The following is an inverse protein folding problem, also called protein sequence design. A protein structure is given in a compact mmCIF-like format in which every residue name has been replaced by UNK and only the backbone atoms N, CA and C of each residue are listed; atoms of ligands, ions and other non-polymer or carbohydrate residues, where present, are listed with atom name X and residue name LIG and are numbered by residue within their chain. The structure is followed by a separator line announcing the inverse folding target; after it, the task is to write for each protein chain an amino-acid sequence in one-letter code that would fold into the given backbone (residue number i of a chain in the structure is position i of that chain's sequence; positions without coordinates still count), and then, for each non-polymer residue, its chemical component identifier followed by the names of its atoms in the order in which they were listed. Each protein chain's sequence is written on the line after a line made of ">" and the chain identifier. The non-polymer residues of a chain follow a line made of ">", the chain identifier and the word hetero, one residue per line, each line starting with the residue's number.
data_IF_065588297124
#
_entry.id   IF_065588297124
#
_cell.length_a   1.000
_cell.length_b   1.000
_cell.length_c   1.000
_cell.angle_alpha   90.00
_cell.angle_beta   90.00
_cell.angle_gamma   90.00
#
_symmetry.space_group_name_H-M   'P 1'
#
loop_
_entity.id
_entity.type
_entity.pdbx_description
1 polymer ?
#
# COMPACT_ATOMS: atom_id res chain seq x y z
N UNK A 1 -6.11 76.57 -52.63
CA UNK A 1 -5.47 75.67 -52.33
C UNK A 1 -4.20 75.68 -52.16
N UNK A 2 -3.76 75.59 -51.34
CA UNK A 2 -2.12 76.07 -51.25
C UNK A 2 -0.93 75.33 -50.79
N UNK A 3 0.03 75.42 -51.37
CA UNK A 3 1.72 75.32 -51.24
C UNK A 3 1.74 73.98 -51.45
N UNK A 4 3.25 73.64 -52.63
CA UNK A 4 4.32 74.23 -52.59
C UNK A 4 5.72 72.65 -51.41
N UNK A 5 6.82 72.38 -52.10
CA UNK A 5 7.64 72.68 -51.62
C UNK A 5 8.57 71.08 -51.83
N UNK A 6 9.65 71.08 -52.51
CA UNK A 6 10.94 69.98 -52.56
C UNK A 6 11.26 69.46 -51.12
N UNK A 7 11.80 68.34 -51.72
CA UNK A 7 13.31 67.96 -50.29
C UNK A 7 13.92 67.08 -51.23
N UNK A 8 15.08 66.83 -51.71
CA UNK A 8 16.42 65.95 -51.53
C UNK A 8 16.54 65.25 -50.51
N UNK A 9 16.66 63.97 -49.51
CA UNK A 9 17.23 64.01 -48.43
C UNK A 9 17.53 62.09 -48.53
N UNK A 10 19.04 62.32 -48.60
CA UNK A 10 19.83 61.24 -48.69
C UNK A 10 19.37 59.94 -47.63
N UNK A 11 19.50 58.56 -47.91
CA UNK A 11 19.82 56.85 -47.10
C UNK A 11 19.98 55.92 -47.81
N UNK A 12 21.43 55.92 -48.03
CA UNK A 12 22.15 54.81 -47.14
C UNK A 12 22.14 53.26 -47.13
N UNK A 13 22.36 53.23 -48.01
CA UNK A 13 23.21 51.65 -47.70
C UNK A 13 22.49 50.44 -47.05
N UNK A 14 21.73 49.92 -47.92
CA UNK A 14 21.23 48.49 -46.72
C UNK A 14 21.92 47.44 -47.62
N UNK A 15 23.19 46.88 -46.62
CA UNK A 15 23.64 45.74 -46.83
C UNK A 15 22.98 44.69 -47.22
N UNK A 16 22.85 44.30 -47.98
CA UNK A 16 22.14 42.34 -47.87
C UNK A 16 22.99 41.70 -46.85
N UNK A 17 22.94 41.68 -45.83
CA UNK A 17 23.71 40.32 -45.34
C UNK A 17 22.78 39.44 -45.55
N UNK A 18 23.72 38.33 -46.14
CA UNK A 18 23.31 37.20 -46.03
C UNK A 18 23.29 36.70 -44.66
N UNK A 19 22.60 36.08 -44.18
CA UNK A 19 22.34 35.31 -42.85
C UNK A 19 22.35 34.07 -43.24
N UNK A 20 23.47 33.24 -43.10
CA UNK A 20 23.86 31.79 -43.12
C UNK A 20 23.35 31.44 -41.63
N UNK A 21 22.08 31.84 -41.22
CA UNK A 21 21.96 31.62 -39.57
C UNK A 21 20.96 29.87 -39.53
N UNK A 22 21.75 29.36 -40.37
CA UNK A 22 20.50 27.43 -40.53
C UNK A 22 21.39 26.10 -40.53
N UNK A 23 22.36 26.54 -39.60
CA UNK A 23 23.61 24.96 -39.54
C UNK A 23 24.34 24.38 -38.55
N UNK A 24 24.27 25.08 -37.37
CA UNK A 24 24.36 24.86 -35.86
C UNK A 24 23.24 24.06 -35.35
N UNK A 25 22.41 22.81 -36.43
CA UNK A 25 22.09 21.80 -35.74
C UNK A 25 23.22 20.97 -35.27
N UNK A 26 23.60 21.43 -33.83
CA UNK A 26 24.19 19.89 -32.87
C UNK A 26 23.53 18.80 -33.23
N UNK A 27 23.98 17.88 -34.42
CA UNK A 27 23.45 16.77 -34.47
C UNK A 27 24.38 15.98 -34.04
N UNK A 28 24.34 15.35 -32.75
CA UNK A 28 24.84 14.54 -31.93
C UNK A 28 24.88 13.42 -32.77
N UNK A 29 26.37 13.39 -33.52
CA UNK A 29 26.40 11.52 -34.37
C UNK A 29 25.91 10.52 -33.51
N UNK A 30 25.07 9.62 -34.26
CA UNK A 30 24.27 8.41 -33.84
C UNK A 30 24.92 7.64 -33.06
N UNK A 31 24.54 7.18 -32.13
CA UNK A 31 25.70 6.35 -31.23
C UNK A 31 25.42 4.90 -32.50
N UNK A 32 26.80 4.18 -32.29
CA UNK A 32 26.47 2.63 -33.00
C UNK A 32 25.26 2.10 -32.39
N UNK A 33 25.11 2.02 -31.08
CA UNK A 33 23.89 1.71 -30.53
C UNK A 33 22.52 2.08 -31.25
N UNK A 34 22.41 3.53 -32.01
CA UNK A 34 21.17 3.68 -31.96
C UNK A 34 21.21 3.37 -33.82
N UNK A 35 22.16 3.56 -34.48
CA UNK A 35 22.52 2.82 -35.66
C UNK A 35 22.08 1.61 -36.09
N UNK A 36 22.23 0.55 -34.60
CA UNK A 36 22.11 -1.02 -35.19
C UNK A 36 20.75 -1.28 -34.32
N UNK A 37 20.09 -0.09 -33.43
CA UNK A 37 18.38 -0.22 -33.17
C UNK A 37 17.85 0.07 -34.30
N UNK A 38 18.37 1.01 -35.36
CA UNK A 38 17.63 1.57 -36.70
C UNK A 38 17.60 0.65 -38.14
N UNK A 39 18.90 0.08 -37.88
CA UNK A 39 18.87 -1.17 -38.78
C UNK A 39 17.95 -2.71 -38.47
N UNK A 40 17.84 -2.82 -37.12
CA UNK A 40 17.21 -3.67 -36.60
C UNK A 40 15.62 -3.47 -37.19
N UNK A 41 14.85 -2.16 -37.18
CA UNK A 41 13.99 -1.44 -37.39
C UNK A 41 13.51 -1.65 -38.39
N UNK A 42 14.16 -1.69 -40.29
CA UNK A 42 14.50 -1.21 -41.67
C UNK A 42 14.17 -2.42 -41.85
N UNK A 43 15.16 -3.22 -41.09
CA UNK A 43 15.29 -5.05 -41.92
C UNK A 43 14.17 -5.95 -41.25
N UNK A 44 13.69 -5.74 -40.64
CA UNK A 44 12.04 -6.49 -39.61
C UNK A 44 11.19 -6.88 -40.68
N UNK A 45 11.03 -8.35 -41.12
CA UNK A 45 10.09 -9.08 -42.07
C UNK A 45 8.65 -8.41 -41.51
N UNK A 46 7.66 -7.98 -42.49
CA UNK A 46 7.03 -7.38 -42.51
C UNK A 46 5.86 -8.25 -42.11
N UNK A 47 4.92 -8.10 -41.43
CA UNK A 47 3.72 -8.74 -40.38
C UNK A 47 4.35 -8.89 -38.81
N UNK A 48 5.64 -9.25 -38.31
CA UNK A 48 6.18 -9.57 -37.03
C UNK A 48 5.64 -8.22 -36.14
N UNK A 49 4.83 -8.19 -34.96
CA UNK A 49 4.21 -7.51 -34.55
C UNK A 49 5.40 -7.66 -33.28
N UNK A 50 5.90 -6.24 -32.34
CA UNK A 50 6.60 -6.46 -31.61
C UNK A 50 6.25 -6.83 -30.46
N UNK A 51 6.87 -8.38 -30.05
CA UNK A 51 6.61 -9.15 -28.66
C UNK A 51 6.10 -8.20 -27.69
N UNK A 52 7.33 -7.35 -27.35
CA UNK A 52 7.10 -6.22 -26.24
C UNK A 52 7.28 -5.03 -26.45
N UNK A 53 6.52 -4.32 -25.52
CA UNK A 53 6.66 -2.73 -25.80
C UNK A 53 8.46 -2.09 -25.42
N UNK A 54 8.79 -0.92 -26.37
CA UNK A 54 9.84 -0.59 -26.15
C UNK A 54 9.90 0.08 -24.63
N UNK A 55 10.92 -0.42 -24.10
CA UNK A 55 11.25 0.18 -22.63
C UNK A 55 12.02 1.72 -22.89
N UNK A 56 11.98 2.27 -21.77
CA UNK A 56 13.04 3.42 -21.45
C UNK A 56 13.97 3.21 -21.29
N UNK A 57 14.92 3.93 -21.14
CA UNK A 57 16.33 4.40 -20.92
C UNK A 57 16.90 3.79 -19.74
N UNK A 58 17.51 2.45 -19.48
CA UNK A 58 17.72 1.99 -17.98
C UNK A 58 16.45 1.01 -17.52
N UNK A 59 15.09 0.95 -18.43
CA UNK A 59 14.59 -0.16 -18.28
C UNK A 59 14.68 -1.22 -18.65
N UNK A 60 14.69 -2.65 -18.21
CA UNK A 60 14.68 -4.00 -18.54
C UNK A 60 13.23 -4.66 -18.39
N UNK A 61 12.84 -4.52 -19.77
CA UNK A 61 11.42 -5.47 -20.44
C UNK A 61 11.66 -6.63 -20.51
N UNK A 62 11.03 -7.34 -19.84
CA UNK A 62 11.11 -8.74 -20.05
C UNK A 62 9.18 -9.29 -19.97
N UNK A 63 9.07 -9.68 -21.38
CA UNK A 63 7.82 -10.25 -21.87
C UNK A 63 7.79 -11.45 -22.43
N UNK A 64 6.70 -12.27 -21.70
CA UNK A 64 6.46 -13.82 -22.10
C UNK A 64 5.76 -14.07 -22.63
N UNK A 65 5.28 -14.85 -23.55
CA UNK A 65 4.15 -14.94 -24.96
C UNK A 65 2.87 -15.32 -23.95
N UNK A 66 3.02 -16.21 -22.13
CA UNK A 66 2.34 -16.25 -21.12
C UNK A 66 3.18 -16.33 -20.14
N UNK A 67 2.57 -15.00 -19.19
CA UNK A 67 3.59 -14.75 -18.06
C UNK A 67 3.04 -15.95 -17.11
N UNK A 68 1.97 -16.43 -16.68
CA UNK A 68 1.55 -17.20 -15.82
C UNK A 68 1.94 -19.05 -15.94
N UNK A 69 2.42 -19.38 -17.49
CA UNK A 69 3.10 -20.53 -18.28
C UNK A 69 4.35 -20.74 -17.24
N UNK A 70 4.92 -19.83 -16.79
CA UNK A 70 6.46 -19.60 -15.95
C UNK A 70 6.25 -19.49 -14.29
N UNK A 71 5.15 -19.13 -14.32
CA UNK A 71 5.29 -18.55 -12.74
C UNK A 71 4.92 -19.53 -12.07
N UNK A 72 6.24 -19.75 -10.90
CA UNK A 72 5.47 -20.64 -9.94
C UNK A 72 5.18 -19.69 -8.64
N UNK A 73 3.63 -20.35 -8.40
CA UNK A 73 2.73 -19.74 -7.38
C UNK A 73 3.74 -19.52 -5.79
N UNK A 74 3.37 -18.51 -5.42
CA UNK A 74 4.33 -18.39 -4.01
C UNK A 74 3.60 -18.92 -2.51
N UNK A 75 4.26 -19.07 -1.74
CA UNK A 75 3.11 -19.89 -0.59
C UNK A 75 2.17 -18.94 -0.56
N UNK A 76 1.95 -16.79 -0.36
CA UNK A 76 1.01 -16.44 -0.22
C UNK A 76 -0.12 -16.54 -1.46
N UNK A 77 0.38 -16.06 -2.71
CA UNK A 77 -0.83 -16.84 -3.21
C UNK A 77 -1.48 -18.08 -3.60
N UNK A 78 -0.59 -19.23 -2.67
CA UNK A 78 -1.19 -20.36 -2.75
C UNK A 78 -2.65 -20.61 -1.23
N UNK A 79 -2.22 -19.44 -0.76
CA UNK A 79 -2.79 -19.50 0.87
C UNK A 79 -3.76 -18.91 0.40
N UNK A 80 -4.10 -17.62 -0.64
CA UNK A 80 -5.08 -17.09 -0.56
C UNK A 80 -6.12 -17.86 -1.60
N UNK A 81 -5.70 -18.80 -2.30
CA UNK A 81 -6.37 -20.26 -3.75
C UNK A 81 -7.19 -20.81 -2.38
N UNK A 82 -6.19 -21.48 -1.24
CA UNK A 82 -6.98 -22.34 -0.31
C UNK A 82 -7.41 -21.84 0.33
N UNK A 83 -7.89 -20.46 0.64
CA UNK A 83 -8.67 -19.91 1.80
C UNK A 83 -8.34 -19.86 3.12
N UNK A 84 -6.35 -20.31 3.28
CA UNK A 84 -5.83 -20.27 4.23
C UNK A 84 -4.99 -19.22 4.94
N UNK A 85 -4.66 -18.79 5.84
CA UNK A 85 -4.20 -17.51 6.25
C UNK A 85 -2.88 -17.33 5.94
N UNK A 86 -2.25 -16.55 5.44
CA UNK A 86 -1.02 -16.26 5.03
C UNK A 86 -0.44 -15.71 6.04
N UNK A 87 0.64 -16.41 5.61
CA UNK A 87 1.83 -16.45 7.02
C UNK A 87 2.84 -15.17 6.60
N UNK A 88 2.17 -14.03 6.76
CA UNK A 88 3.05 -12.41 6.35
C UNK A 88 3.28 -11.62 7.49
N UNK A 89 3.81 -12.21 8.95
CA UNK A 89 3.86 -12.12 10.16
C UNK A 89 3.21 -10.34 10.35
N UNK A 90 1.74 -10.40 9.13
CA UNK A 90 0.52 -9.04 9.89
C UNK A 90 -0.52 -9.93 10.25
N UNK A 91 -0.40 -9.57 11.78
CA UNK A 91 -1.82 -10.28 12.79
C UNK A 91 -3.01 -9.53 12.01
N UNK A 92 -3.91 -10.66 10.76
CA UNK A 92 -5.01 -10.52 10.54
C UNK A 92 -6.27 -10.97 11.89
N UNK A 93 -7.25 -10.10 11.81
CA UNK A 93 -8.63 -10.62 12.83
C UNK A 93 -9.13 -11.10 12.13
N UNK A 94 -9.33 -12.93 12.97
CA UNK A 94 -10.02 -13.69 12.45
C UNK A 94 -11.76 -13.15 11.69
N UNK A 95 -12.18 -13.64 11.03
CA UNK A 95 -13.70 -14.05 10.51
C UNK A 95 -14.35 -14.55 12.05
N UNK A 96 -14.47 -13.54 12.77
CA UNK A 96 -15.61 -14.09 13.94
C UNK A 96 -17.31 -13.83 13.64
N UNK A 97 -17.27 -13.45 12.08
CA UNK A 97 -19.02 -13.65 11.61
C UNK A 97 -19.46 -14.41 10.83
N UNK A 98 -18.82 -14.84 10.00
CA UNK A 98 -19.11 -15.26 8.53
C UNK A 98 -19.77 -14.20 7.51
N UNK A 99 -19.62 -12.97 7.74
CA UNK A 99 -20.75 -12.05 6.99
C UNK A 99 -19.50 -11.56 6.42
N UNK A 100 -19.89 -11.44 4.99
CA UNK A 100 -19.26 -11.18 3.72
C UNK A 100 -18.66 -10.17 4.23
N UNK A 101 -17.70 -9.52 3.32
CA UNK A 101 -16.98 -7.65 3.84
C UNK A 101 -18.19 -6.63 3.02
N UNK A 102 -18.40 -5.76 3.58
CA UNK A 102 -18.94 -4.40 3.77
C UNK A 102 -18.76 -3.76 2.32
N UNK A 103 -17.69 -4.51 1.64
CA UNK A 103 -17.76 -3.89 0.43
C UNK A 103 -18.42 -3.84 -0.95
N UNK A 104 -19.38 -5.42 -0.80
CA UNK A 104 -20.41 -5.76 -1.62
C UNK A 104 -21.93 -6.05 -1.27
N UNK A 105 -22.37 -6.12 0.05
CA UNK A 105 -23.56 -6.29 0.58
C UNK A 105 -24.34 -4.50 1.00
N UNK A 106 -25.16 -3.82 0.64
CA UNK A 106 -26.22 -2.97 0.83
C UNK A 106 -27.06 -3.16 2.39
N UNK A 107 -26.16 -4.29 3.00
CA UNK A 107 -26.53 -4.72 4.15
C UNK A 107 -25.35 -4.63 4.99
N UNK A 108 -24.67 -3.96 5.22
CA UNK A 108 -23.67 -3.83 6.23
C UNK A 108 -24.75 -2.52 7.63
N UNK A 109 -25.56 -3.44 8.44
CA UNK A 109 -25.86 -2.88 9.03
C UNK A 109 -24.93 -1.51 10.17
N UNK A 110 -25.24 -0.43 9.92
CA UNK A 110 -24.68 0.42 10.40
C UNK A 110 -25.51 1.35 11.56
N UNK A 111 -25.98 0.10 12.24
CA UNK A 111 -26.83 -0.03 13.47
C UNK A 111 -26.22 -0.08 14.73
N UNK A 112 -26.39 0.93 15.58
CA UNK A 112 -25.44 0.88 16.83
C UNK A 112 -25.76 -0.18 17.60
N UNK A 113 -24.67 -1.18 17.61
CA UNK A 113 -24.63 -2.01 18.66
C UNK A 113 -24.33 -1.42 19.69
N UNK A 114 -24.44 -1.25 21.14
CA UNK A 114 -23.42 -0.46 22.06
C UNK A 114 -22.94 -1.88 22.29
N UNK A 115 -21.26 -1.74 22.11
CA UNK A 115 -20.49 -2.82 22.32
C UNK A 115 -20.61 -2.97 24.28
N UNK A 116 -20.43 -4.37 24.14
CA UNK A 116 -20.92 -4.86 25.74
C UNK A 116 -19.79 -4.06 26.27
N UNK A 117 -20.38 -3.79 27.87
CA UNK A 117 -19.45 -3.17 28.39
C UNK A 117 -18.44 -3.86 28.67
N UNK A 118 -16.99 -3.13 28.26
CA UNK A 118 -15.69 -3.26 28.68
C UNK A 118 -15.16 -3.35 30.32
N UNK A 119 -15.10 -4.45 30.80
CA UNK A 119 -14.53 -4.59 32.09
C UNK A 119 -12.74 -4.70 32.10
N UNK A 120 -12.61 -3.45 32.67
CA UNK A 120 -11.35 -3.28 32.67
C UNK A 120 -11.26 -3.94 34.53
N UNK A 121 -10.78 -5.15 34.59
CA UNK A 121 -10.21 -5.53 35.88
C UNK A 121 -8.80 -5.24 36.68
N UNK A 122 -8.69 -4.16 37.53
CA UNK A 122 -7.55 -3.87 37.81
C UNK A 122 -7.04 -5.25 38.58
N UNK A 123 -6.22 -6.07 38.01
CA UNK A 123 -5.59 -7.20 38.76
C UNK A 123 -4.65 -6.72 40.16
N UNK A 124 -4.11 -5.35 39.79
CA UNK A 124 -3.59 -4.94 41.36
C UNK A 124 -4.50 -4.61 42.74
N UNK A 125 -5.59 -4.40 42.55
CA UNK A 125 -6.35 -4.34 43.32
C UNK A 125 -7.23 -5.52 43.99
N UNK A 126 -6.73 -6.85 43.67
CA UNK A 126 -7.48 -8.14 44.22
C UNK A 126 -6.76 -8.35 45.39
N UNK A 127 -6.81 -8.21 46.27
CA UNK A 127 -6.59 -9.13 47.80
C UNK A 127 -6.05 -10.18 47.64
N UNK A 128 -4.84 -9.69 48.33
CA UNK A 128 -4.28 -11.08 48.24
C UNK A 128 -4.92 -12.42 49.20
N UNK A 129 -4.64 -13.63 49.12
CA UNK A 129 -5.46 -14.33 49.84
C UNK A 129 -4.85 -14.59 50.96
N UNK A 130 -5.84 -15.05 52.20
CA UNK A 130 -5.83 -14.76 53.01
C UNK A 130 -4.86 -16.27 53.40
N UNK A 131 -4.26 -15.86 54.63
CA UNK A 131 -3.37 -17.01 55.34
C UNK A 131 -4.24 -17.86 55.97
N UNK A 132 -3.79 -19.51 55.88
CA UNK A 132 -4.53 -20.62 56.48
C UNK A 132 -5.73 -20.58 58.10
N UNK A 133 -4.56 -19.43 58.51
CA UNK A 133 -5.26 -19.33 59.94
C UNK A 133 -6.25 -18.22 59.79
N UNK A 134 -6.12 -16.93 58.99
CA UNK A 134 -7.06 -16.22 58.62
C UNK A 134 -8.78 -16.61 58.24
N UNK A 135 -7.93 -17.67 57.52
CA UNK A 135 -9.10 -18.48 56.60
C UNK A 135 -10.18 -19.21 56.98
N UNK A 136 -9.27 -19.69 58.74
CA UNK A 136 -10.57 -20.53 59.07
C UNK A 136 -10.98 -19.71 60.12
N UNK A 137 -11.03 -18.34 60.60
CA UNK A 137 -11.57 -17.19 60.91
C UNK A 137 -12.70 -16.81 60.27
N UNK A 138 -12.66 -16.82 58.52
CA UNK A 138 -13.74 -16.39 58.03
C UNK A 138 -14.83 -17.36 57.23
N UNK A 139 -15.98 -16.83 58.57
CA UNK A 139 -17.15 -17.85 58.25
C UNK A 139 -18.10 -17.49 56.87
N UNK A 140 -19.32 -18.15 56.44
CA UNK A 140 -20.12 -17.81 55.49
C UNK A 140 -21.36 -17.12 56.52
N UNK A 141 -21.51 -15.88 56.06
CA UNK A 141 -23.11 -15.18 57.21
C UNK A 141 -23.85 -16.31 57.17
N UNK A 142 -24.17 -16.72 56.33
CA UNK A 142 -25.31 -18.12 56.91
C UNK A 142 -25.01 -19.29 57.39
N UNK A 143 -23.82 -19.54 58.19
CA UNK A 143 -23.44 -20.62 59.00
C UNK A 143 -22.95 -20.10 59.98
N UNK A 144 -22.75 -18.80 60.20
CA UNK A 144 -22.27 -18.31 61.54
C UNK A 144 -21.01 -18.43 62.22
N UNK A 145 -20.60 -18.14 63.02
CA UNK A 145 -19.27 -18.46 64.15
C UNK A 145 -19.69 -20.02 64.83
N UNK A 146 -19.03 -20.95 65.04
CA UNK A 146 -19.30 -22.14 65.49
C UNK A 146 -19.47 -21.93 66.99
N UNK A 147 -20.16 -22.48 67.97
CA UNK A 147 -20.62 -22.39 68.78
C UNK A 147 -19.16 -22.02 69.99
N UNK A 148 -18.97 -21.36 71.02
CA UNK A 148 -17.62 -20.90 71.80
C UNK A 148 -18.18 -22.52 73.13
N UNK A 149 -16.67 -23.43 72.90
CA UNK A 149 -17.05 -24.34 73.48
C UNK A 149 -17.38 -23.89 75.13
N UNK A 150 -18.20 -24.17 75.10
CA UNK A 150 -18.57 -24.38 76.64
C UNK A 150 -17.53 -24.66 77.92
N UNK A 151 -17.02 -23.68 78.06
CA UNK A 151 -16.39 -24.27 79.63
C UNK A 151 -17.15 -25.33 80.42
N UNK A 152 -16.54 -26.35 80.57
CA UNK A 152 -16.83 -27.08 81.51
C UNK A 152 -16.53 -26.56 82.69
N UNK A 153 -17.52 -26.04 82.89
CA UNK A 153 -16.90 -25.45 84.93
C UNK A 153 -17.48 -26.79 85.58
N UNK A 154 -16.15 -27.37 86.14
CA UNK A 154 -16.53 -28.77 86.82
C UNK A 154 -16.69 -28.37 88.31
N UNK A 155 -17.45 -29.00 88.92
CA UNK A 155 -18.02 -29.14 90.10
C UNK A 155 -17.10 -28.58 90.82
#
# INVERSE_FOLDING_TARGET
>A
MRKSASAFAAALTASIFVQPASAQETDSEPTAEEMIEAAREAYRPPGLMRRCPVGEPGEIVVCATDPDAYRVESSTDQAIRTGEPVADRVPRAPDVFGIPPCKSQTVCIKGGWVPPQVHLIDLSAIPVPLTEEEAAMVFRAEDGPPPEPQSLAAP
#
